data_IF_799923800733
#
_entry.id   IF_799923800733
#
_cell.length_a   1.000
_cell.length_b   1.000
_cell.length_c   1.000
_cell.angle_alpha   90.00
_cell.angle_beta   90.00
_cell.angle_gamma   90.00
#
_symmetry.space_group_name_H-M   'P 1'
#
loop_
_entity.id
_entity.type
_entity.pdbx_description
1 polymer ?
#
# COMPACT_ATOMS: atom_id res chain seq x y z
N UNK A 1 -38.49 8.94 -16.00
CA UNK A 1 -37.43 8.90 -16.60
C UNK A 1 -36.34 9.66 -15.66
N UNK A 2 -36.01 8.48 -14.21
CA UNK A 2 -35.01 8.72 -13.29
C UNK A 2 -33.97 8.27 -13.76
N UNK A 3 -33.10 9.28 -13.87
CA UNK A 3 -31.08 9.67 -14.01
C UNK A 3 -30.67 8.31 -12.59
N UNK A 4 -30.37 7.09 -13.21
CA UNK A 4 -29.77 6.52 -12.05
C UNK A 4 -28.00 7.44 -11.70
N UNK A 5 -28.17 8.19 -10.77
CA UNK A 5 -27.05 8.80 -9.90
C UNK A 5 -26.56 7.78 -9.17
N UNK A 6 -25.13 7.30 -9.01
CA UNK A 6 -24.58 7.04 -8.13
C UNK A 6 -23.49 5.96 -8.93
N UNK A 7 -22.46 6.81 -9.41
CA UNK A 7 -21.00 5.74 -9.48
C UNK A 7 -19.96 6.21 -8.11
N UNK A 8 -20.08 5.38 -7.22
CA UNK A 8 -19.81 5.39 -6.10
C UNK A 8 -18.54 4.64 -6.25
N UNK A 9 -17.34 4.89 -6.94
CA UNK A 9 -15.70 4.20 -6.46
C UNK A 9 -15.63 3.29 -5.53
N UNK A 10 -15.92 1.96 -6.12
CA UNK A 10 -16.14 0.72 -5.10
C UNK A 10 -14.59 0.59 -4.18
N UNK A 11 -14.29 1.32 -3.35
CA UNK A 11 -13.05 1.60 -2.77
C UNK A 11 -13.04 1.16 -1.11
N UNK A 12 -11.77 -0.01 -0.61
CA UNK A 12 -11.54 -0.25 0.77
C UNK A 12 -10.65 0.84 1.45
N UNK A 13 -11.65 1.06 2.67
CA UNK A 13 -10.60 2.16 3.15
C UNK A 13 -9.75 1.65 4.21
N UNK A 14 -8.60 2.52 4.74
CA UNK A 14 -7.71 2.22 5.48
C UNK A 14 -7.51 3.44 6.34
N UNK A 15 -6.28 2.85 7.41
CA UNK A 15 -6.16 3.79 8.20
C UNK A 15 -4.42 4.15 7.89
N UNK A 16 -4.54 4.59 6.67
CA UNK A 16 -2.49 4.98 6.46
C UNK A 16 -3.06 6.21 5.81
N UNK A 17 -2.21 7.22 7.10
CA UNK A 17 -1.83 8.43 6.74
C UNK A 17 -1.10 8.79 5.41
N UNK A 18 -1.15 10.34 4.55
CA UNK A 18 -0.32 10.83 4.04
C UNK A 18 0.89 11.23 4.77
N UNK A 19 0.53 11.17 5.77
CA UNK A 19 1.73 11.55 6.53
C UNK A 19 2.79 10.69 7.14
N UNK A 20 2.20 9.24 6.71
CA UNK A 20 3.38 8.06 7.18
C UNK A 20 3.84 7.43 5.70
N UNK A 21 3.09 8.07 4.66
CA UNK A 21 3.56 7.37 3.20
C UNK A 21 3.79 8.36 2.21
N UNK A 22 3.59 10.15 2.37
CA UNK A 22 4.24 10.49 1.48
C UNK A 22 3.23 10.63 0.43
N UNK A 23 3.05 12.03 -0.47
CA UNK A 23 2.10 12.17 -1.74
C UNK A 23 3.29 11.69 -2.70
N UNK A 24 4.03 11.22 -3.05
CA UNK A 24 4.75 10.96 -3.87
C UNK A 24 3.83 9.86 -4.62
N UNK A 25 3.74 10.40 -5.81
CA UNK A 25 3.02 9.23 -7.03
C UNK A 25 3.57 8.42 -7.85
N UNK A 26 5.10 8.80 -8.38
CA UNK A 26 5.76 8.36 -8.68
C UNK A 26 6.05 6.65 -8.83
N UNK A 27 5.63 6.04 -9.60
CA UNK A 27 6.15 4.65 -9.10
C UNK A 27 6.55 3.76 -10.48
N UNK A 28 6.91 3.02 -10.50
CA UNK A 28 7.61 2.10 -11.95
C UNK A 28 7.25 1.87 -13.29
N UNK A 29 7.87 1.15 -14.08
CA UNK A 29 7.59 0.92 -15.36
C UNK A 29 6.38 0.11 -15.52
N UNK A 30 5.23 0.43 -16.31
CA UNK A 30 4.30 0.02 -16.85
C UNK A 30 2.88 0.38 -16.62
N UNK A 31 1.70 -0.02 -16.75
CA UNK A 31 0.11 0.37 -16.42
C UNK A 31 -0.42 0.21 -14.75
N UNK A 32 0.07 -0.91 -14.55
CA UNK A 32 -0.45 -1.07 -13.13
C UNK A 32 0.36 -0.26 -12.55
N UNK A 33 0.18 -0.11 -10.60
CA UNK A 33 0.89 0.98 -10.31
C UNK A 33 1.18 2.28 -10.83
N UNK A 34 1.66 2.72 -11.64
CA UNK A 34 1.78 3.91 -12.62
C UNK A 34 1.53 4.82 -11.85
N UNK A 35 0.27 5.49 -11.26
CA UNK A 35 -0.96 6.22 -10.92
C UNK A 35 -1.56 5.67 -9.81
N UNK A 36 -0.91 5.14 -8.87
CA UNK A 36 -1.24 5.26 -7.21
C UNK A 36 -0.22 5.83 -6.26
N UNK A 37 -0.48 5.79 -5.00
CA UNK A 37 0.33 6.25 -3.90
C UNK A 37 1.37 4.94 -3.09
N UNK A 38 1.14 4.13 -3.66
CA UNK A 38 1.69 2.69 -2.75
C UNK A 38 0.39 1.31 -3.83
N UNK A 39 1.80 0.28 -3.55
CA UNK A 39 0.63 -1.30 -3.94
C UNK A 39 0.71 -1.88 -2.56
N UNK A 40 -0.40 -2.46 -2.28
CA UNK A 40 -1.40 -2.74 -1.21
C UNK A 40 -1.53 -4.43 -1.31
N UNK A 41 -1.02 -5.26 -0.39
CA UNK A 41 -1.16 -6.38 -0.83
C UNK A 41 -1.26 -6.73 1.05
N UNK A 42 -1.67 -7.92 1.18
CA UNK A 42 -2.09 -9.16 2.98
C UNK A 42 -0.74 -8.83 3.53
N UNK A 43 -0.70 -8.74 4.65
CA UNK A 43 0.59 -8.55 5.68
C UNK A 43 1.06 -10.02 5.72
N UNK A 44 0.19 -11.32 5.81
CA UNK A 44 0.60 -12.84 5.51
C UNK A 44 1.55 -12.83 4.16
N UNK A 45 1.53 -12.17 2.99
CA UNK A 45 2.42 -12.79 2.25
C UNK A 45 3.40 -11.43 2.28
N UNK A 46 3.68 -10.88 3.45
CA UNK A 46 4.75 -10.08 3.10
C UNK A 46 6.36 -10.61 3.28
N UNK A 47 6.15 -11.39 3.93
CA UNK A 47 7.66 -12.38 4.05
C UNK A 47 7.94 -13.08 2.49
N UNK A 48 6.93 -13.51 1.51
CA UNK A 48 6.62 -14.13 0.64
C UNK A 48 6.54 -12.95 -0.98
N UNK A 49 6.51 -11.61 -0.41
CA UNK A 49 6.41 -11.07 -1.90
C UNK A 49 8.25 -10.81 -1.48
N UNK A 50 8.85 -11.16 -2.95
CA UNK A 50 10.11 -10.47 -2.81
C UNK A 50 10.85 -9.72 -4.12
N UNK A 51 9.33 -9.51 -5.26
CA UNK A 51 9.36 -8.58 -6.23
C UNK A 51 7.82 -7.96 -6.34
N UNK A 52 8.33 -6.17 -7.04
CA UNK A 52 7.40 -5.61 -7.26
C UNK A 52 6.35 -6.11 -7.71
N UNK A 53 4.91 -6.39 -6.93
CA UNK A 53 3.86 -7.33 -8.12
C UNK A 53 3.78 -6.11 -9.34
N UNK A 54 3.64 -6.93 -10.41
CA UNK A 54 3.27 -5.80 -11.87
C UNK A 54 1.97 -5.66 -12.24
N UNK A 55 1.02 -6.56 -11.36
CA UNK A 55 -0.77 -6.61 -11.61
C UNK A 55 -1.30 -6.94 -10.46
N UNK A 56 -2.38 -6.95 -10.97
CA UNK A 56 -3.45 -7.24 -9.26
C UNK A 56 -3.19 -9.10 -8.94
N UNK A 57 -3.33 -10.11 -9.94
CA UNK A 57 -3.38 -11.42 -9.51
C UNK A 57 -1.42 -11.52 -9.81
N UNK A 58 -1.54 -11.94 -8.82
CA UNK A 58 0.53 -12.57 -9.03
C UNK A 58 0.39 -14.10 -7.93
N UNK A 59 2.06 -14.70 -8.29
CA UNK A 59 2.31 -16.07 -7.98
C UNK A 59 3.09 -15.65 -7.07
N UNK A 60 3.28 -16.26 -5.65
CA UNK A 60 4.47 -16.07 -4.70
C UNK A 60 5.51 -17.16 -5.21
N UNK A 61 6.57 -16.94 -4.35
CA UNK A 61 7.50 -17.99 -4.99
C UNK A 61 7.76 -19.31 -4.33
N UNK A 62 6.51 -19.67 -3.13
CA UNK A 62 6.14 -20.67 -2.86
C UNK A 62 5.01 -21.51 -3.67
N UNK A 63 4.51 -20.87 -4.93
CA UNK A 63 3.19 -21.32 -6.06
C UNK A 63 1.81 -20.70 -5.42
N UNK A 64 1.97 -20.18 -4.16
CA UNK A 64 0.46 -19.73 -3.86
C UNK A 64 0.19 -18.28 -4.37
N UNK A 65 -0.87 -18.69 -4.86
CA UNK A 65 -1.97 -17.16 -5.20
C UNK A 65 -1.89 -15.80 -4.10
N UNK A 66 -1.47 -14.53 -4.67
CA UNK A 66 -1.65 -13.88 -4.29
C UNK A 66 -1.98 -12.41 -4.74
N UNK A 67 -2.93 -11.22 -3.91
CA UNK A 67 -3.16 -9.96 -4.89
C UNK A 67 -2.24 -8.71 -4.22
N UNK A 68 -2.50 -7.81 -5.22
CA UNK A 68 -2.20 -6.84 -5.06
C UNK A 68 -3.30 -5.93 -5.08
N UNK A 69 -3.37 -4.65 -4.79
CA UNK A 69 -4.17 -3.60 -4.91
C UNK A 69 -3.10 -2.60 -4.98
N UNK A 70 -4.07 -1.09 -5.74
CA UNK A 70 -3.51 -0.18 -5.86
C UNK A 70 -4.21 1.10 -5.06
N UNK A 71 -3.28 2.10 -4.10
CA UNK A 71 -3.71 2.70 -3.43
C UNK A 71 -3.93 4.09 -3.83
N UNK A 72 -5.32 4.37 -4.49
CA UNK A 72 -5.54 5.35 -5.12
C UNK A 72 -5.70 6.57 -4.33
N UNK A 73 -6.20 6.85 -3.49
CA UNK A 73 -6.40 8.20 -2.45
C UNK A 73 -5.49 8.28 -1.42
N UNK A 74 -5.57 9.38 -0.78
CA UNK A 74 -4.93 9.82 0.67
C UNK A 74 -5.72 11.14 1.26
N UNK A 75 -5.71 10.89 2.38
CA UNK A 75 -6.19 12.32 2.86
C UNK A 75 -4.86 12.44 4.29
N UNK A 76 -4.92 13.41 5.32
CA UNK A 76 -4.10 13.66 6.23
C UNK A 76 -3.65 11.98 6.31
N UNK A 77 -4.89 11.38 7.40
CA UNK A 77 -5.21 10.17 8.28
C UNK A 77 -5.63 8.64 7.30
N UNK A 78 -5.70 8.92 6.22
CA UNK A 78 -6.91 7.89 5.76
C UNK A 78 -6.35 7.64 4.28
N UNK A 79 -6.06 6.18 3.56
CA UNK A 79 -5.99 5.96 2.53
C UNK A 79 -7.59 5.12 1.79
N UNK A 80 -7.32 5.08 0.68
CA UNK A 80 -7.88 4.60 0.12
C UNK A 80 -8.05 3.63 -1.08
N UNK A 81 -7.97 2.00 -1.29
CA UNK A 81 -7.89 1.17 -1.90
C UNK A 81 -8.59 0.53 -3.10
N UNK A 82 -8.44 0.75 -4.10
CA UNK A 82 -9.17 0.16 -4.88
C UNK A 82 -9.72 -1.44 -5.01
N UNK A 83 -10.55 -1.76 -5.18
CA UNK A 83 -11.09 -3.36 -5.30
C UNK A 83 -10.13 -3.37 -6.42
N UNK A 84 -9.43 -5.07 -6.63
CA UNK A 84 -9.11 -5.94 -7.54
C UNK A 84 -10.22 -6.46 -8.05
N UNK A 85 -10.00 -7.19 -9.41
CA UNK A 85 -10.52 -7.50 -10.10
C UNK A 85 -11.90 -8.48 -9.81
N UNK A 86 -11.30 -9.30 -8.87
CA UNK A 86 -12.25 -10.33 -8.36
C UNK A 86 -13.08 -9.52 -7.12
N UNK A 87 -13.53 -8.48 -7.30
CA UNK A 87 -14.47 -7.54 -6.33
C UNK A 87 -13.98 -7.18 -5.29
N UNK A 88 -14.94 -6.70 -4.29
CA UNK A 88 -15.47 -6.27 -2.74
C UNK A 88 -14.73 -7.75 -1.76
N UNK A 89 -15.60 -8.35 -2.26
CA UNK A 89 -15.09 -9.81 -0.92
C UNK A 89 -13.41 -10.10 -1.09
N UNK A 90 -12.88 -10.00 -2.60
CA UNK A 90 -11.67 -10.70 -2.25
C UNK A 90 -10.61 -9.55 -1.85
N UNK A 91 -11.12 -8.21 -1.53
CA UNK A 91 -10.41 -7.36 -1.06
C UNK A 91 -9.91 -7.32 0.12
N UNK A 92 -9.28 -6.28 1.00
CA UNK A 92 -8.50 -6.22 2.38
C UNK A 92 -10.36 -5.80 2.98
N UNK A 93 -10.67 -6.68 3.96
CA UNK A 93 -11.77 -6.03 4.65
C UNK A 93 -11.12 -5.49 5.89
N UNK A 94 -12.50 -5.40 6.86
CA UNK A 94 -12.30 -4.38 7.62
C UNK A 94 -11.32 -5.84 9.18
N UNK A 95 -10.46 -4.97 9.56
CA UNK A 95 -10.01 -6.02 10.51
C UNK A 95 -8.47 -6.77 10.16
N UNK A 96 -8.46 -6.99 8.68
CA UNK A 96 -7.42 -7.22 7.94
C UNK A 96 -6.19 -6.06 8.00
N UNK A 97 -4.97 -6.77 8.37
CA UNK A 97 -3.62 -6.42 8.45
C UNK A 97 -3.47 -6.36 7.11
N UNK A 98 -2.25 -4.89 6.40
CA UNK A 98 -1.67 -4.73 5.19
C UNK A 98 -0.52 -4.68 4.73
N UNK A 99 0.14 -4.73 3.94
CA UNK A 99 1.52 -3.66 3.76
C UNK A 99 1.41 -3.15 2.75
N UNK A 100 1.76 -2.02 2.79
CA UNK A 100 1.85 -0.66 1.46
C UNK A 100 3.38 -0.58 1.27
N UNK A 101 3.73 -1.19 -0.29
CA UNK A 101 4.71 -1.17 -0.94
C UNK A 101 4.63 0.67 -1.09
N UNK A 102 5.48 1.12 -0.42
CA UNK A 102 5.49 2.30 -0.69
C UNK A 102 6.35 2.72 -2.12
N UNK A 103 5.78 4.11 -2.16
CA UNK A 103 6.51 4.39 -3.94
C UNK A 103 8.21 4.66 -3.78
N UNK A 104 8.65 5.52 -2.75
CA UNK A 104 9.74 6.12 -2.22
C UNK A 104 10.17 5.81 -1.40
N UNK A 105 11.30 5.33 -0.62
CA UNK A 105 11.17 5.08 0.55
C UNK A 105 11.59 6.05 1.10
N UNK A 106 12.48 7.44 0.97
CA UNK A 106 13.47 8.73 1.65
C UNK A 106 12.47 9.32 2.10
N UNK A 107 11.80 9.77 1.36
CA UNK A 107 10.22 10.32 2.15
C UNK A 107 9.64 9.86 3.03
N UNK A 108 9.17 8.65 2.96
CA UNK A 108 8.34 7.82 4.63
C UNK A 108 9.15 7.99 5.46
N UNK A 109 10.51 7.39 5.12
CA UNK A 109 11.70 7.54 6.44
C UNK A 109 11.91 8.54 7.14
N UNK A 110 11.71 9.71 6.45
CA UNK A 110 11.86 11.33 7.04
C UNK A 110 10.36 11.36 7.58
N UNK A 111 9.19 11.25 7.22
CA UNK A 111 7.97 11.02 8.04
C UNK A 111 8.57 10.33 9.02
N UNK A 112 9.05 9.48 9.75
CA UNK A 112 9.40 8.41 10.55
C UNK A 112 10.17 8.99 11.87
N UNK A 113 10.00 8.53 13.17
CA UNK A 113 11.05 8.55 13.98
C UNK A 113 11.77 7.67 14.55
N UNK A 114 11.39 6.31 13.96
CA UNK A 114 12.15 5.21 13.46
C UNK A 114 11.41 3.92 12.60
N UNK A 115 12.12 3.08 11.98
CA UNK A 115 11.85 2.08 11.87
C UNK A 115 11.87 0.76 12.94
N UNK A 116 10.72 -0.25 12.73
CA UNK A 116 10.07 -1.55 12.92
C UNK A 116 11.00 -2.23 11.59
N UNK A 117 12.30 -2.73 12.44
CA UNK A 117 12.13 -4.74 11.55
C UNK A 117 11.97 -5.86 11.82
N UNK A 118 11.27 -6.18 11.26
CA UNK A 118 10.73 -7.57 11.07
C UNK A 118 11.44 -8.31 11.14
N UNK A 119 11.53 -9.43 11.81
CA UNK A 119 12.25 -10.61 12.55
C UNK A 119 11.96 -11.72 13.42
N UNK A 120 12.64 -12.68 13.91
CA UNK A 120 12.54 -13.81 14.82
C UNK A 120 13.02 -13.28 16.04
N UNK A 121 13.79 -11.57 16.13
CA UNK A 121 13.79 -10.52 17.11
C UNK A 121 13.45 -9.47 16.85
N UNK A 122 12.58 -8.89 16.59
CA UNK A 122 12.05 -7.75 16.20
C UNK A 122 13.14 -6.35 17.12
N UNK A 123 13.69 -5.25 15.92
CA UNK A 123 14.09 -4.16 16.55
C UNK A 123 13.16 -2.95 16.01
N UNK A 124 13.68 -1.79 16.89
CA UNK A 124 13.69 -0.74 16.39
C UNK A 124 15.35 0.12 16.08
N UNK A 125 14.68 0.48 14.96
CA UNK A 125 16.18 1.74 14.55
C UNK A 125 15.44 3.20 14.29
N UNK A 126 16.39 3.91 15.49
CA UNK A 126 16.22 5.17 15.75
C UNK A 126 16.57 6.28 14.69
N UNK A 127 15.51 7.14 14.06
CA UNK A 127 16.14 7.75 12.91
C UNK A 127 16.54 9.18 13.52
N UNK A 128 18.13 9.33 13.59
CA UNK A 128 18.87 10.16 14.03
C UNK A 128 18.33 11.75 13.28
N UNK A 129 18.54 11.72 12.21
CA UNK A 129 18.71 12.51 10.70
C UNK A 129 17.26 13.21 10.07
N UNK A 130 16.12 12.99 10.95
CA UNK A 130 14.55 13.33 10.48
C UNK A 130 15.05 14.51 10.31
N UNK A 131 14.44 15.22 9.25
CA UNK A 131 14.46 16.61 9.17
C UNK A 131 15.89 16.94 8.16
N UNK A 132 16.63 16.79 8.57
CA UNK A 132 17.98 17.46 7.69
C UNK A 132 18.08 17.01 6.42
N UNK A 133 17.75 18.37 5.63
CA UNK A 133 17.83 18.58 4.62
C UNK A 133 18.41 19.97 4.32
N UNK A 134 20.28 20.01 4.58
CA UNK A 134 20.82 21.59 4.04
C UNK A 134 21.19 21.46 2.14
#
# INVERSE_FOLDING_TARGET
MTSPNTSTSMTSWIETPAVILSADCVHAFGTFGSKCFGLVFREADFDAVVDEPTSHDFTLPNGSPAMCFELQKLSEEHGWVAHGPRGKAASPQIGDRIVILVNHSCPVVNLSNGLVVKGASPRTIELIARGLCQ
#
